data_IF_236339839999
#
_entry.id   IF_236339839999
#
_cell.length_a   1.000
_cell.length_b   1.000
_cell.length_c   1.000
_cell.angle_alpha   90.00
_cell.angle_beta   90.00
_cell.angle_gamma   90.00
#
_symmetry.space_group_name_H-M   'P 1'
#
loop_
_entity.id
_entity.type
_entity.pdbx_description
1 polymer ?
#
# COMPACT_ATOMS: atom_id res chain seq x y z
N UNK A 1 -23.56 25.54 -14.98
CA UNK A 1 -22.79 24.56 -14.46
C UNK A 1 -21.94 25.51 -13.57
N UNK A 2 -21.64 24.92 -12.38
CA UNK A 2 -21.04 25.26 -11.17
C UNK A 2 -19.86 25.16 -11.32
N UNK A 3 -18.61 25.67 -10.66
CA UNK A 3 -17.32 25.67 -10.18
C UNK A 3 -17.51 25.62 -8.32
N UNK A 4 -16.93 25.02 -7.97
CA UNK A 4 -16.99 25.36 -6.12
C UNK A 4 -15.17 24.45 -6.35
N UNK A 5 -14.40 25.67 -5.55
CA UNK A 5 -13.14 25.71 -5.33
C UNK A 5 -12.62 25.14 -3.57
N UNK A 6 -12.13 23.75 -3.53
CA UNK A 6 -11.66 24.07 -2.16
C UNK A 6 -10.40 25.41 -2.00
N UNK A 7 -10.53 25.36 -0.46
CA UNK A 7 -9.57 26.55 0.32
C UNK A 7 -8.33 26.69 -0.28
N UNK A 8 -7.57 26.22 -0.50
CA UNK A 8 -6.33 26.37 -1.27
C UNK A 8 -5.58 26.07 0.21
N UNK A 9 -6.00 25.23 1.25
CA UNK A 9 -5.40 25.32 2.99
C UNK A 9 -3.59 24.96 2.77
N UNK A 10 -2.81 24.65 1.69
CA UNK A 10 -1.70 23.92 1.99
C UNK A 10 -1.87 22.55 2.70
N UNK A 11 -2.82 21.79 3.32
CA UNK A 11 -2.75 20.36 3.79
C UNK A 11 -3.63 19.63 2.56
N UNK A 12 -2.58 18.80 2.21
CA UNK A 12 -3.71 18.16 0.69
C UNK A 12 -4.35 17.42 1.40
N UNK A 13 -4.66 16.68 2.73
CA UNK A 13 -5.38 15.47 3.33
C UNK A 13 -6.44 16.68 3.40
N UNK A 14 -6.15 17.57 4.17
CA UNK A 14 -7.72 18.45 4.73
C UNK A 14 -8.58 18.49 3.26
N UNK A 15 -8.04 19.19 1.78
CA UNK A 15 -8.33 19.57 0.41
C UNK A 15 -8.90 18.61 0.00
N UNK A 16 -8.89 17.37 0.49
CA UNK A 16 -9.10 16.21 -0.54
C UNK A 16 -10.51 15.88 0.29
N UNK A 17 -10.52 16.28 1.66
CA UNK A 17 -11.63 15.61 2.38
C UNK A 17 -12.84 16.46 2.44
N UNK A 18 -12.26 17.45 1.48
CA UNK A 18 -13.02 18.77 1.61
C UNK A 18 -13.86 18.62 0.32
N UNK A 19 -12.90 18.48 -0.97
CA UNK A 19 -13.40 17.98 -2.25
C UNK A 19 -14.12 17.10 -2.32
N UNK A 20 -14.17 16.05 -1.82
CA UNK A 20 -14.63 14.51 -1.47
C UNK A 20 -16.32 14.79 -0.75
N UNK A 21 -16.26 15.85 0.41
CA UNK A 21 -17.49 15.99 0.72
C UNK A 21 -18.09 17.72 -0.18
N UNK A 22 -18.04 17.93 -1.10
CA UNK A 22 -18.80 18.82 -1.78
C UNK A 22 -19.10 18.15 -2.76
N UNK A 23 -18.72 16.83 -3.30
CA UNK A 23 -18.94 15.98 -4.83
C UNK A 23 -20.03 15.29 -3.52
N UNK A 24 -19.39 15.06 -2.71
CA UNK A 24 -20.81 13.64 -1.84
C UNK A 24 -22.38 14.74 -1.63
N UNK A 25 -22.47 15.78 -1.27
CA UNK A 25 -23.39 16.87 -1.46
C UNK A 25 -24.03 16.70 -2.59
N UNK A 26 -22.99 17.07 -4.06
CA UNK A 26 -23.26 17.08 -5.54
C UNK A 26 -24.19 15.93 -6.02
N UNK A 27 -23.73 14.83 -5.50
CA UNK A 27 -24.17 13.77 -5.77
C UNK A 27 -25.74 13.34 -5.06
N UNK A 28 -25.77 13.47 -3.40
CA UNK A 28 -26.77 13.17 -2.91
C UNK A 28 -28.18 14.50 -3.61
N UNK A 29 -27.43 15.58 -4.44
CA UNK A 29 -28.68 16.49 -5.03
C UNK A 29 -29.06 15.80 -6.35
N UNK A 30 -28.58 14.65 -6.70
CA UNK A 30 -28.73 13.94 -8.13
C UNK A 30 -28.10 14.94 -8.62
N UNK A 31 -26.90 15.56 -9.12
CA UNK A 31 -25.95 16.14 -10.01
C UNK A 31 -24.97 15.27 -10.41
N UNK A 32 -24.46 15.31 -11.70
CA UNK A 32 -22.96 14.91 -11.81
C UNK A 32 -22.43 15.98 -11.62
N UNK A 33 -21.49 15.25 -11.22
CA UNK A 33 -19.84 16.12 -10.39
C UNK A 33 -18.87 15.24 -10.96
N UNK A 34 -17.42 16.65 -11.17
CA UNK A 34 -15.93 15.94 -11.50
C UNK A 34 -15.37 17.12 -10.71
N UNK A 35 -14.46 16.32 -9.59
CA UNK A 35 -13.21 16.34 -9.27
C UNK A 35 -12.17 17.28 -10.18
N UNK A 36 -11.36 17.88 -9.92
CA UNK A 36 -10.34 18.41 -11.05
C UNK A 36 -9.26 18.59 -10.10
N UNK A 37 -8.12 18.28 -9.95
CA UNK A 37 -6.83 18.30 -9.15
C UNK A 37 -6.42 20.23 -9.65
N UNK A 38 -5.85 20.94 -8.88
CA UNK A 38 -5.10 22.25 -9.52
C UNK A 38 -3.77 22.30 -8.89
N UNK A 39 -3.52 21.21 -8.38
CA UNK A 39 -1.89 21.14 -7.85
C UNK A 39 -1.72 21.62 -6.23
N UNK A 40 -2.80 21.04 -5.60
CA UNK A 40 -2.29 21.32 -4.51
C UNK A 40 -3.94 21.98 -3.51
N UNK A 41 -5.14 21.87 -4.72
CA UNK A 41 -6.39 22.16 -4.48
C UNK A 41 -7.14 22.06 -5.08
N UNK A 42 -8.91 21.58 -4.98
CA UNK A 42 -9.70 20.85 -6.11
C UNK A 42 -11.22 22.28 -6.85
N UNK A 43 -11.04 21.58 -7.89
CA UNK A 43 -12.11 22.38 -8.35
C UNK A 43 -13.49 21.62 -8.39
N UNK A 44 -14.60 21.58 -7.97
CA UNK A 44 -15.87 20.27 -8.03
C UNK A 44 -16.91 21.20 -9.38
N UNK A 45 -16.13 20.72 -10.83
CA UNK A 45 -17.54 20.89 -11.76
C UNK A 45 -18.82 20.42 -11.35
N UNK A 46 -20.07 20.77 -11.20
CA UNK A 46 -21.22 20.57 -11.27
C UNK A 46 -22.59 20.87 -12.02
N UNK A 47 -22.72 19.97 -12.75
CA UNK A 47 -24.07 20.13 -13.36
C UNK A 47 -25.30 20.57 -12.41
N UNK A 48 -25.96 22.03 -11.79
CA UNK A 48 -26.66 21.96 -11.19
C UNK A 48 -27.03 23.70 -10.50
N UNK A 49 -27.51 23.61 -9.56
CA UNK A 49 -28.19 25.00 -9.07
C UNK A 49 -27.65 24.88 -7.34
N UNK A 50 -27.00 26.09 -6.96
CA UNK A 50 -26.58 26.16 -5.31
C UNK A 50 -27.72 26.35 -4.52
N UNK A 51 -28.70 26.75 -4.36
CA UNK A 51 -30.00 26.34 -3.39
C UNK A 51 -30.10 25.44 -3.32
N UNK A 52 -30.11 24.35 -4.41
CA UNK A 52 -30.36 22.69 -3.93
C UNK A 52 -29.16 22.15 -3.44
N UNK A 53 -27.96 22.34 -3.38
CA UNK A 53 -26.79 22.06 -2.74
C UNK A 53 -26.83 22.67 -1.59
N UNK A 54 -26.80 23.75 -1.33
CA UNK A 54 -27.32 24.39 0.01
C UNK A 54 -28.13 23.39 0.86
N UNK A 55 -29.50 23.41 0.24
CA UNK A 55 -30.75 22.75 0.56
C UNK A 55 -30.23 21.07 1.34
N UNK A 56 -29.55 20.39 -0.04
CA UNK A 56 -28.85 19.00 0.69
C UNK A 56 -27.92 19.18 1.72
N UNK A 57 -27.14 20.06 1.71
CA UNK A 57 -25.92 20.17 2.38
C UNK A 57 -26.26 20.21 3.67
N UNK A 58 -27.42 21.01 4.12
CA UNK A 58 -27.86 21.43 5.47
C UNK A 58 -29.09 20.20 5.96
N UNK A 59 -29.42 19.30 4.83
CA UNK A 59 -30.25 18.42 5.45
C UNK A 59 -29.37 17.19 5.83
N UNK A 60 -28.00 16.93 4.62
CA UNK A 60 -27.27 15.93 5.36
C UNK A 60 -26.40 16.05 6.79
N UNK A 61 -25.85 17.49 6.84
CA UNK A 61 -25.53 17.98 8.10
C UNK A 61 -26.31 18.07 9.22
N UNK A 62 -27.80 18.25 9.70
CA UNK A 62 -28.59 18.03 10.35
C UNK A 62 -29.21 16.40 10.66
N UNK A 63 -28.72 15.60 9.51
CA UNK A 63 -29.40 14.16 9.71
C UNK A 63 -28.56 13.33 9.94
N UNK A 64 -27.10 13.54 9.68
CA UNK A 64 -25.95 12.60 9.60
C UNK A 64 -24.74 13.36 10.70
N UNK A 65 -25.01 14.72 11.04
CA UNK A 65 -23.65 15.31 12.03
C UNK A 65 -24.60 16.18 13.37
N UNK A 66 -26.09 16.22 13.57
CA UNK A 66 -26.19 16.38 14.50
C UNK A 66 -25.87 15.54 15.87
N UNK A 67 -25.80 14.47 15.80
CA UNK A 67 -24.79 13.21 17.00
C UNK A 67 -23.35 13.21 17.02
N UNK A 68 -22.52 13.70 17.94
CA UNK A 68 -21.26 12.86 18.43
C UNK A 68 -20.89 11.60 18.08
N UNK A 69 -21.45 10.75 17.30
CA UNK A 69 -21.15 9.48 16.48
C UNK A 69 -20.27 9.30 16.05
N UNK A 70 -20.57 10.21 15.14
CA UNK A 70 -19.60 10.21 13.79
C UNK A 70 -18.13 11.01 14.34
N UNK A 71 -18.00 12.08 14.71
CA UNK A 71 -17.21 12.82 15.24
C UNK A 71 -16.55 11.89 16.34
N UNK A 72 -17.34 11.05 17.33
CA UNK A 72 -16.31 10.46 18.15
C UNK A 72 -15.74 9.15 17.55
N UNK A 73 -16.17 8.30 16.81
CA UNK A 73 -16.07 7.38 15.88
C UNK A 73 -14.58 7.63 14.81
N UNK A 74 -14.19 8.84 14.72
CA UNK A 74 -13.36 9.07 13.84
C UNK A 74 -11.99 9.31 14.12
N UNK A 75 -10.68 8.71 13.74
CA UNK A 75 -10.13 9.21 14.45
C UNK A 75 -9.00 10.27 14.79
N UNK A 76 -8.39 10.73 15.37
CA UNK A 76 -7.84 11.80 15.40
C UNK A 76 -8.61 13.01 15.73
N UNK A 77 -9.89 12.54 16.98
CA UNK A 77 -11.07 13.83 16.86
C UNK A 77 -11.76 13.28 18.11
N UNK A 78 -11.15 13.99 19.31
CA UNK A 78 -11.70 13.87 20.77
C UNK A 78 -13.02 14.54 21.07
N UNK A 79 -13.00 14.13 22.19
CA UNK A 79 -14.38 14.06 23.33
C UNK A 79 -15.16 15.60 23.03
N UNK A 80 -14.08 16.26 23.35
CA UNK A 80 -14.04 17.95 23.27
C UNK A 80 -14.36 18.39 22.03
N UNK A 81 -13.64 18.05 21.26
CA UNK A 81 -13.76 18.17 19.68
C UNK A 81 -15.16 18.10 19.16
N UNK A 82 -15.81 16.86 19.30
CA UNK A 82 -16.69 16.48 18.88
C UNK A 82 -18.01 16.92 19.12
N UNK A 83 -17.88 17.89 20.08
CA UNK A 83 -19.47 18.44 20.48
C UNK A 83 -19.16 19.57 19.97
N UNK A 84 -17.68 20.68 19.26
CA UNK A 84 -17.80 21.56 18.50
C UNK A 84 -18.04 21.53 16.84
N UNK A 85 -18.18 20.06 16.54
CA UNK A 85 -18.29 19.64 15.16
C UNK A 85 -19.73 19.51 15.29
N UNK A 86 -20.66 19.48 16.49
CA UNK A 86 -21.99 18.94 16.85
C UNK A 86 -22.62 20.13 15.65
N UNK A 87 -23.77 19.38 14.84
CA UNK A 87 -24.42 20.46 14.28
C UNK A 87 -25.88 20.54 15.24
N UNK A 88 -26.22 22.19 15.93
CA UNK A 88 -27.15 22.43 15.93
C UNK A 88 -28.24 22.89 15.09
N UNK A 89 -29.48 22.60 15.73
CA UNK A 89 -30.65 23.37 14.67
C UNK A 89 -30.70 24.08 14.26
N UNK A 90 -30.39 25.54 14.82
CA UNK A 90 -30.35 26.83 14.70
C UNK A 90 -28.88 26.72 13.60
N UNK A 91 -28.49 26.11 13.63
CA UNK A 91 -27.16 26.43 12.80
C UNK A 91 -27.93 26.27 10.98
N UNK A 92 -27.19 27.03 10.23
CA UNK A 92 -27.11 26.33 8.46
C UNK A 92 -25.79 26.72 8.15
N UNK A 93 -26.18 26.59 6.98
CA UNK A 93 -24.38 26.62 6.30
C UNK A 93 -24.71 26.56 5.08
N UNK A 94 -23.29 27.20 3.90
CA UNK A 94 -24.08 27.72 2.88
C UNK A 94 -22.63 27.58 1.97
N UNK A 95 -22.53 26.64 1.05
CA UNK A 95 -21.68 25.66 0.02
C UNK A 95 -21.49 27.09 -1.02
N UNK A 96 -22.27 28.11 -0.98
CA UNK A 96 -21.58 29.03 -2.13
C UNK A 96 -20.23 29.88 -1.76
N UNK A 97 -19.53 30.04 -0.54
CA UNK A 97 -18.76 30.29 -0.02
C UNK A 97 -17.52 29.77 -0.96
N UNK A 98 -17.40 28.60 -1.64
CA UNK A 98 -16.49 27.81 -2.30
C UNK A 98 -16.55 28.30 -3.89
N UNK A 99 -17.82 29.11 -4.36
CA UNK A 99 -17.45 29.23 -5.71
C UNK A 99 -16.89 30.38 -6.33
N UNK A 100 -15.61 30.56 -5.35
CA UNK A 100 -14.37 31.70 -5.53
C UNK A 100 -12.78 31.32 -4.91
N UNK A 101 -12.16 31.43 -6.04
CA UNK A 101 -10.75 31.03 -5.79
C UNK A 101 -10.42 31.89 -4.44
N UNK A 102 -9.56 31.20 -3.49
CA UNK A 102 -8.86 31.96 -2.25
C UNK A 102 -7.69 32.21 -3.10
N UNK A 103 -7.08 33.21 -3.14
CA UNK A 103 -5.97 33.55 -3.43
C UNK A 103 -4.65 33.28 -2.78
N UNK A 104 -3.76 33.34 -3.00
CA UNK A 104 -2.44 33.15 -2.68
C UNK A 104 -2.37 34.03 -1.63
N UNK A 105 -1.90 33.99 -0.70
CA UNK A 105 -1.49 35.12 0.53
C UNK A 105 -0.55 34.54 1.16
N UNK A 106 -0.40 35.55 2.71
CA UNK A 106 0.62 35.05 3.62
C UNK A 106 -1.35 35.03 5.08
N UNK A 107 -1.31 34.12 5.85
CA UNK A 107 -2.13 34.26 6.68
C UNK A 107 -2.06 35.18 7.73
N UNK A 108 -3.39 36.20 8.12
CA UNK A 108 -3.59 36.43 9.37
C UNK A 108 -3.44 35.67 10.23
N UNK A 109 -3.08 36.09 11.86
CA UNK A 109 -3.51 35.59 12.95
C UNK A 109 -5.19 35.49 13.22
N UNK A 110 -5.89 36.80 12.65
CA UNK A 110 -7.25 36.69 12.84
C UNK A 110 -7.64 35.43 11.90
N UNK A 111 -7.05 35.50 10.89
CA UNK A 111 -8.18 34.30 10.04
C UNK A 111 -8.18 32.98 9.90
N UNK A 112 -9.32 32.17 9.55
CA UNK A 112 -9.26 31.00 9.64
C UNK A 112 -8.55 30.41 8.35
N UNK A 113 -7.67 28.94 8.82
CA UNK A 113 -7.18 28.30 7.90
C UNK A 113 -7.60 28.49 5.80
N UNK A 114 -9.17 27.81 6.42
CA UNK A 114 -9.67 28.50 4.82
C UNK A 114 -10.01 29.78 4.34
N UNK A 115 -9.96 30.76 5.37
CA UNK A 115 -9.99 32.27 5.07
C UNK A 115 -11.68 32.40 4.97
N UNK A 116 -12.26 31.67 5.16
CA UNK A 116 -13.70 31.75 5.01
C UNK A 116 -14.19 32.79 6.07
N UNK A 117 -14.92 33.97 5.64
CA UNK A 117 -15.17 35.22 6.89
C UNK A 117 -16.98 34.12 7.43
N UNK A 118 -16.88 32.99 8.33
CA UNK A 118 -17.91 33.16 9.24
C UNK A 118 -17.79 33.12 10.38
N UNK A 119 -19.19 33.37 10.78
CA UNK A 119 -18.96 33.25 12.38
C UNK A 119 -18.69 31.91 13.04
N UNK A 120 -19.24 30.96 12.68
CA UNK A 120 -19.07 29.65 13.45
C UNK A 120 -17.49 28.92 12.82
N UNK A 121 -16.95 29.07 13.91
CA UNK A 121 -15.70 28.65 13.93
C UNK A 121 -14.87 27.39 14.54
N UNK A 122 -14.48 25.65 14.39
CA UNK A 122 -13.90 25.36 15.32
C UNK A 122 -12.36 25.42 15.28
N UNK A 123 -11.60 24.61 16.33
CA UNK A 123 -10.65 24.28 16.21
C UNK A 123 -10.08 23.23 15.34
N UNK A 124 -8.86 23.26 14.41
CA UNK A 124 -8.55 22.42 13.54
C UNK A 124 -7.75 21.46 14.60
N UNK A 125 -8.69 20.00 13.94
CA UNK A 125 -8.35 18.97 15.01
C UNK A 125 -7.66 17.57 14.03
N UNK A 126 -6.55 17.21 15.11
CA UNK A 126 -6.00 15.95 14.27
C UNK A 126 -6.72 15.25 13.05
N UNK A 127 -7.65 14.75 12.99
CA UNK A 127 -8.38 13.88 12.09
C UNK A 127 -9.09 14.71 10.79
N UNK A 128 -8.34 15.75 10.66
CA UNK A 128 -8.81 16.75 9.49
C UNK A 128 -7.66 17.02 8.97
N UNK A 129 -6.43 16.82 9.65
CA UNK A 129 -4.84 17.56 9.31
C UNK A 129 -4.10 16.96 10.27
N UNK A 130 -3.94 15.56 9.90
CA UNK A 130 -2.99 14.87 10.81
C UNK A 130 -1.42 15.58 10.55
N UNK A 131 -0.87 16.28 9.44
CA UNK A 131 -0.47 16.63 9.22
C UNK A 131 0.52 17.88 10.19
N UNK A 132 -1.35 19.04 10.34
CA UNK A 132 -0.94 20.16 11.06
C UNK A 132 -0.64 19.46 12.59
N UNK A 133 -0.53 18.29 12.84
CA UNK A 133 -0.06 18.00 14.50
C UNK A 133 1.05 18.30 14.74
N UNK A 134 2.28 19.40 13.71
CA UNK A 134 3.31 20.13 13.91
C UNK A 134 3.30 21.38 13.87
N UNK A 135 1.91 21.93 13.80
CA UNK A 135 1.95 23.23 14.43
C UNK A 135 2.28 24.19 12.95
N UNK A 136 2.16 23.18 11.99
CA UNK A 136 2.54 24.16 10.60
C UNK A 136 1.98 24.47 9.92
N UNK A 137 2.22 26.06 9.61
CA UNK A 137 1.57 26.89 8.48
C UNK A 137 0.93 27.90 8.33
N UNK A 138 1.47 29.18 8.24
CA UNK A 138 0.72 30.50 7.73
C UNK A 138 1.27 30.84 6.35
N UNK A 139 1.50 30.49 5.89
CA UNK A 139 2.02 30.70 4.10
C UNK A 139 2.16 28.97 3.52
N UNK A 140 1.42 28.99 1.74
CA UNK A 140 0.92 27.86 1.24
C UNK A 140 2.11 26.79 0.87
N UNK A 141 3.69 27.58 1.24
CA UNK A 141 4.96 27.46 0.33
C UNK A 141 6.17 27.21 1.77
N UNK A 142 5.95 27.13 3.19
CA UNK A 142 6.77 26.12 3.88
C UNK A 142 6.90 26.98 5.36
N UNK A 143 7.23 25.68 6.35
CA UNK A 143 8.00 26.11 7.65
C UNK A 143 7.36 27.28 8.83
N UNK A 144 6.59 27.13 9.42
CA UNK A 144 6.38 28.14 10.71
C UNK A 144 7.37 27.84 11.67
N UNK A 145 7.91 28.58 12.22
CA UNK A 145 8.73 28.41 13.35
C UNK A 145 8.41 29.98 14.31
N UNK A 146 7.90 29.88 15.26
CA UNK A 146 8.13 30.99 16.69
C UNK A 146 9.03 30.76 17.97
N UNK A 147 9.95 32.19 17.62
CA UNK A 147 10.92 32.08 18.97
C UNK A 147 10.44 31.66 20.48
N UNK A 148 10.66 31.13 20.92
CA UNK A 148 10.81 31.56 22.69
C UNK A 148 11.82 31.09 23.55
N UNK A 149 12.01 31.73 24.08
CA UNK A 149 13.48 31.96 25.09
C UNK A 149 14.48 31.50 24.19
N UNK A 150 14.63 32.95 22.88
CA UNK A 150 15.90 32.42 22.04
C UNK A 150 15.97 30.98 20.81
N UNK A 151 15.15 29.70 21.11
CA UNK A 151 15.03 29.21 20.60
C UNK A 151 14.04 28.64 19.53
N UNK A 152 13.89 27.79 18.50
CA UNK A 152 12.77 27.85 17.60
C UNK A 152 11.68 26.78 18.29
N UNK A 153 10.89 27.06 18.12
CA UNK A 153 9.56 26.32 18.60
C UNK A 153 8.32 26.60 17.90
N UNK A 154 7.38 25.43 18.52
CA UNK A 154 6.34 25.56 17.12
C UNK A 154 5.56 26.02 17.92
N UNK A 155 4.07 26.44 17.23
CA UNK A 155 2.73 27.19 17.61
C UNK A 155 2.07 25.94 18.31
N UNK A 156 1.80 26.66 19.94
CA UNK A 156 1.16 25.60 20.64
C UNK A 156 -0.57 25.67 20.41
N UNK A 157 -1.10 27.11 19.91
CA UNK A 157 -2.36 26.97 19.46
C UNK A 157 -2.79 26.27 17.74
N UNK A 158 -4.02 25.89 17.93
CA UNK A 158 -4.55 25.03 16.26
C UNK A 158 -5.27 26.08 15.92
N UNK A 159 -4.72 26.70 15.37
CA UNK A 159 -5.48 27.60 14.37
C UNK A 159 -6.82 26.88 13.74
N UNK A 160 -7.97 27.94 13.67
CA UNK A 160 -9.47 27.50 13.53
C UNK A 160 -9.70 27.59 12.26
N UNK A 161 -10.72 26.44 11.48
CA UNK A 161 -11.40 26.44 10.43
C UNK A 161 -12.70 26.81 10.30
N UNK A 162 -13.23 27.56 9.74
CA UNK A 162 -15.33 27.22 9.57
C UNK A 162 -15.37 26.42 9.51
N UNK A 163 -16.56 26.21 10.14
CA UNK A 163 -17.05 24.76 10.43
C UNK A 163 -18.02 24.21 9.14
N UNK A 164 -18.18 25.05 8.15
CA UNK A 164 -18.84 24.77 6.82
C UNK A 164 -17.55 23.81 6.15
N UNK A 165 -16.54 24.14 6.48
CA UNK A 165 -14.75 23.58 5.98
C UNK A 165 -14.76 22.15 6.91
N UNK A 166 -14.95 22.43 7.97
CA UNK A 166 -14.87 21.16 9.02
C UNK A 166 -15.96 19.99 8.63
N UNK A 167 -17.65 20.57 8.56
CA UNK A 167 -17.99 19.25 8.07
C UNK A 167 -18.11 18.61 7.00
N UNK A 168 -17.51 19.63 5.98
CA UNK A 168 -17.41 18.80 4.35
C UNK A 168 -16.38 18.09 4.65
N UNK A 169 -14.99 18.12 5.58
CA UNK A 169 -14.32 17.14 5.70
C UNK A 169 -14.43 16.19 6.22
N UNK A 170 -15.62 15.95 7.43
CA UNK A 170 -15.84 15.07 8.24
C UNK A 170 -16.62 14.05 7.15
N UNK A 171 -17.69 14.76 6.19
CA UNK A 171 -18.28 13.73 5.49
C UNK A 171 -17.49 13.37 4.52
N UNK A 172 -16.76 14.34 3.57
CA UNK A 172 -15.48 13.21 2.91
C UNK A 172 -14.66 12.61 3.62
N UNK A 173 -14.16 12.45 4.73
CA UNK A 173 -13.50 11.54 5.72
C UNK A 173 -14.08 10.28 6.11
N UNK A 174 -15.33 10.85 6.13
CA UNK A 174 -16.60 9.43 6.33
C UNK A 174 -16.74 8.71 5.24
N UNK A 175 -16.89 9.14 4.09
CA UNK A 175 -17.39 8.75 2.83
C UNK A 175 -15.83 7.71 1.98
N UNK A 176 -15.40 8.76 1.77
CA UNK A 176 -13.88 8.51 0.77
C UNK A 176 -12.84 8.33 1.37
N UNK A 177 -12.49 8.16 3.03
CA UNK A 177 -11.40 7.22 3.76
C UNK A 177 -11.50 6.19 4.17
N UNK A 178 -10.19 5.12 4.23
CA UNK A 178 -10.67 4.28 4.48
C UNK A 178 -10.03 4.10 5.94
N UNK A 179 -10.72 3.69 7.24
CA UNK A 179 -10.33 3.77 8.41
C UNK A 179 -10.20 2.09 9.12
N UNK A 180 -9.35 1.78 9.57
CA UNK A 180 -9.25 0.69 10.12
C UNK A 180 -8.40 0.46 11.17
N UNK A 181 -7.87 -0.35 11.60
CA UNK A 181 -7.17 -0.73 12.96
C UNK A 181 -6.00 -1.79 12.69
N UNK A 182 -4.80 -1.71 13.36
CA UNK A 182 -3.70 -2.30 12.66
C UNK A 182 -3.07 -2.40 14.63
N UNK A 183 -3.45 -3.68 15.19
CA UNK A 183 -3.00 -3.59 16.77
C UNK A 183 -3.58 -2.90 17.71
N UNK A 184 -2.46 -1.66 17.93
CA UNK A 184 -3.77 -0.51 19.31
C UNK A 184 -3.85 0.91 18.48
N UNK A 185 -3.41 0.78 16.91
CA UNK A 185 -3.19 1.66 16.32
C UNK A 185 -4.51 2.18 15.22
N UNK A 186 -4.82 2.82 14.95
CA UNK A 186 -5.70 3.42 13.73
C UNK A 186 -5.36 4.14 13.08
N UNK A 187 -5.38 3.68 11.64
CA UNK A 187 -4.69 3.90 10.47
C UNK A 187 -5.96 4.39 9.53
N UNK A 188 -5.37 5.92 9.06
CA UNK A 188 -6.46 6.49 8.33
C UNK A 188 -5.88 6.15 6.74
N UNK A 189 -6.54 5.89 5.67
CA UNK A 189 -6.01 5.92 4.16
C UNK A 189 -7.29 6.66 3.41
N UNK A 190 -6.28 7.61 2.71
CA UNK A 190 -7.21 8.84 1.94
C UNK A 190 -7.00 8.34 0.44
N UNK A 191 -7.48 8.27 -0.47
CA UNK A 191 -6.85 8.48 -2.20
C UNK A 191 -6.77 9.83 -2.70
N UNK A 192 -5.63 9.98 -2.59
CA UNK A 192 -5.73 11.24 -3.39
C UNK A 192 -5.79 11.05 -5.10
N UNK A 193 -6.77 12.35 -5.94
CA UNK A 193 -6.58 11.83 -6.81
C UNK A 193 -5.63 12.81 -7.95
N UNK A 194 -5.39 12.13 -8.89
CA UNK A 194 -4.25 12.77 -9.55
C UNK A 194 -4.70 12.78 -10.68
N UNK A 195 -5.94 12.80 -11.45
CA UNK A 195 -6.24 13.22 -12.88
C UNK A 195 -8.14 13.25 -12.18
N UNK A 196 -9.22 13.63 -13.24
CA UNK A 196 -9.91 14.67 -12.99
C UNK A 196 -11.10 13.09 -12.21
N UNK A 197 -11.64 13.22 -11.57
CA UNK A 197 -12.29 12.27 -10.64
C UNK A 197 -13.99 12.02 -11.15
N UNK A 198 -14.71 11.18 -11.62
CA UNK A 198 -16.12 11.72 -12.02
C UNK A 198 -17.02 11.01 -10.79
N UNK A 199 -18.13 11.58 -10.29
CA UNK A 199 -18.89 10.90 -9.53
C UNK A 199 -19.28 9.57 -9.46
N UNK A 200 -19.37 8.76 -10.78
CA UNK A 200 -19.57 7.46 -10.27
C UNK A 200 -18.06 6.52 -10.08
N UNK A 201 -17.13 7.40 -10.35
CA UNK A 201 -15.78 6.76 -9.40
C UNK A 201 -15.62 6.99 -7.75
N UNK A 202 -16.35 8.29 -7.71
CA UNK A 202 -16.33 8.37 -6.12
C UNK A 202 -16.96 7.45 -5.32
N UNK A 203 -18.37 7.34 -6.26
CA UNK A 203 -19.09 6.41 -6.07
C UNK A 203 -18.30 5.18 -5.28
N UNK A 204 -17.76 4.19 -6.37
CA UNK A 204 -16.92 3.37 -6.21
C UNK A 204 -16.39 2.99 -4.93
N UNK A 205 -15.13 4.18 -4.98
CA UNK A 205 -14.80 4.25 -3.60
C UNK A 205 -15.62 4.48 -2.08
N UNK A 206 -16.71 5.03 -2.84
CA UNK A 206 -17.60 4.93 -1.26
C UNK A 206 -18.32 3.63 -0.78
N UNK A 207 -18.23 2.86 -2.17
CA UNK A 207 -18.89 1.58 -1.65
C UNK A 207 -17.62 0.58 -0.94
N UNK A 208 -16.09 0.88 -1.45
CA UNK A 208 -15.35 0.15 -0.98
C UNK A 208 -14.75 0.68 0.36
N UNK A 209 -15.05 1.50 0.84
CA UNK A 209 -14.96 2.14 2.23
C UNK A 209 -15.38 1.55 3.09
N UNK A 210 -16.50 1.45 2.44
CA UNK A 210 -17.79 0.66 3.28
C UNK A 210 -17.58 -0.95 3.55
N UNK A 211 -16.68 -1.40 3.23
CA UNK A 211 -16.31 -3.29 3.46
C UNK A 211 -15.27 -2.82 4.49
N UNK A 212 -14.53 -2.35 4.13
CA UNK A 212 -13.39 -1.82 5.10
C UNK A 212 -13.10 -1.11 6.33
N UNK A 213 -14.64 -0.55 6.67
CA UNK A 213 -14.36 0.35 7.49
C UNK A 213 -14.40 -0.78 9.04
N UNK A 214 -13.41 -0.09 9.78
CA UNK A 214 -13.50 -1.07 11.30
C UNK A 214 -12.77 -2.46 10.95
N UNK A 215 -12.47 -2.76 9.72
CA UNK A 215 -11.46 -4.24 9.96
C UNK A 215 -10.38 -3.57 11.07
N UNK A 216 -10.04 -5.12 11.67
CA UNK A 216 -9.38 -4.80 12.72
C UNK A 216 -8.18 -6.19 12.35
N UNK A 217 -7.28 -5.74 11.94
CA UNK A 217 -6.06 -6.64 11.53
C UNK A 217 -4.98 -6.93 13.27
N UNK A 218 -5.44 -8.08 13.81
CA UNK A 218 -4.92 -8.06 15.20
C UNK A 218 -3.29 -8.52 15.45
N UNK A 219 -2.60 -7.84 14.78
CA UNK A 219 -0.82 -7.90 14.27
C UNK A 219 -0.37 -6.82 14.48
N UNK A 220 0.79 -6.71 14.70
CA UNK A 220 1.68 -5.57 14.99
C UNK A 220 2.37 -5.64 13.60
N UNK A 221 2.04 -4.74 12.56
CA UNK A 221 2.66 -4.70 11.12
C UNK A 221 3.37 -3.59 11.33
N UNK A 222 4.60 -3.64 11.02
CA UNK A 222 5.59 -2.73 10.49
C UNK A 222 4.84 -1.37 9.96
N UNK A 223 4.86 -0.15 10.30
CA UNK A 223 4.17 1.12 9.36
C UNK A 223 4.02 0.70 7.98
N UNK A 224 5.24 0.66 7.46
CA UNK A 224 5.91 0.50 6.53
C UNK A 224 5.60 -0.41 5.13
N UNK A 225 4.93 -1.46 5.65
CA UNK A 225 4.27 -2.41 4.94
C UNK A 225 2.35 -1.76 4.84
N UNK A 226 2.05 -1.51 5.76
CA UNK A 226 0.30 -0.60 5.86
C UNK A 226 0.06 -0.60 4.39
N UNK A 227 1.24 -0.02 3.58
CA UNK A 227 0.31 0.48 2.06
C UNK A 227 0.01 -1.55 1.45
N UNK A 228 1.20 -2.03 1.75
CA UNK A 228 1.04 -2.71 0.69
C UNK A 228 -0.32 -4.34 1.36
N UNK A 229 -0.38 -4.13 2.46
CA UNK A 229 -1.44 -5.00 3.18
C UNK A 229 -2.89 -4.50 2.74
N UNK A 230 -3.05 -3.15 3.06
CA UNK A 230 -4.27 -2.51 2.80
C UNK A 230 -4.90 -2.83 1.31
N UNK A 231 -3.54 -2.60 0.22
CA UNK A 231 -4.43 -2.31 -1.15
C UNK A 231 -4.64 -4.40 -1.29
N UNK A 232 -3.64 -5.39 -0.74
CA UNK A 232 -4.10 -6.46 -0.75
C UNK A 232 -4.63 -7.36 -0.18
N UNK A 233 -5.79 -6.28 0.50
CA UNK A 233 -6.78 -7.43 1.49
C UNK A 233 -8.10 -6.99 0.28
N UNK A 234 -8.00 -5.56 -0.50
CA UNK A 234 -9.09 -5.43 -1.35
C UNK A 234 -8.51 -6.00 -2.54
N UNK A 235 -9.26 -6.50 -3.31
CA UNK A 235 -8.27 -7.27 -4.78
C UNK A 235 -8.62 -6.42 -5.84
N UNK A 236 -10.02 -5.42 -5.54
CA UNK A 236 -11.07 -4.49 -6.35
C UNK A 236 -10.39 -2.73 -6.14
N UNK A 237 -9.32 -2.86 -4.99
CA UNK A 237 -9.16 -1.82 -4.77
C UNK A 237 -7.81 -1.41 -6.14
N UNK A 238 -7.26 -2.30 -6.61
CA UNK A 238 -6.39 -2.18 -8.26
C UNK A 238 -6.70 -1.72 -9.33
N UNK A 239 -8.46 -1.69 -9.26
CA UNK A 239 -9.07 -1.50 -10.50
C UNK A 239 -10.02 -0.23 -10.34
N UNK A 240 -10.13 0.08 -8.54
CA UNK A 240 -10.83 1.32 -8.29
C UNK A 240 -9.52 2.11 -7.67
N UNK A 241 -8.72 2.00 -7.57
CA UNK A 241 -7.76 3.04 -6.84
C UNK A 241 -6.44 3.38 -7.95
N UNK A 242 -6.60 2.95 -9.52
CA UNK A 242 -5.76 3.63 -10.46
C UNK A 242 -5.95 4.90 -10.14
N UNK A 243 -4.81 5.59 -10.52
CA UNK A 243 -4.62 7.02 -10.89
C UNK A 243 -4.94 7.86 -9.56
N UNK A 244 -4.66 7.08 -8.21
CA UNK A 244 -4.64 7.63 -7.38
C UNK A 244 -3.27 7.28 -6.61
N UNK A 245 -3.04 8.53 -5.65
CA UNK A 245 -1.53 8.25 -4.22
C UNK A 245 -2.60 8.29 -3.15
N UNK A 246 -1.87 7.37 -2.25
CA UNK A 246 -2.63 7.25 -1.10
C UNK A 246 -2.03 8.43 0.23
N UNK A 247 -2.51 9.38 0.50
CA UNK A 247 -2.21 9.69 2.03
C UNK A 247 -2.77 8.59 3.15
N UNK A 248 -0.99 8.27 4.11
CA UNK A 248 -1.31 7.31 5.31
C UNK A 248 -1.76 8.22 6.51
N UNK A 249 -2.41 7.99 7.62
CA UNK A 249 -2.14 8.58 9.01
C UNK A 249 -2.02 7.60 9.69
N UNK A 250 -1.03 7.17 10.70
CA UNK A 250 -1.05 6.10 11.65
C UNK A 250 -1.23 6.88 12.96
N UNK A 251 -2.52 6.69 13.75
CA UNK A 251 -2.10 7.31 15.45
C UNK A 251 -2.32 6.09 15.98
N UNK A 252 -1.85 7.17 17.46
CA UNK A 252 -1.43 5.61 18.72
C UNK A 252 -3.13 6.54 19.78
N UNK A 253 -3.18 6.20 20.21
CA UNK A 253 -4.20 6.08 21.59
C UNK A 253 -3.99 6.15 22.69
N UNK A 254 -3.23 7.46 23.44
CA UNK A 254 -3.05 7.18 24.91
C UNK A 254 -3.99 8.32 25.66
N UNK A 255 -3.56 9.54 26.18
CA UNK A 255 -4.14 10.10 27.06
C UNK A 255 -5.52 11.05 25.41
N UNK A 256 -5.06 11.28 24.72
CA UNK A 256 -5.04 11.59 23.30
C UNK A 256 -4.70 10.53 22.31
N UNK A 257 -4.68 11.30 20.54
CA UNK A 257 -4.17 11.02 20.01
C UNK A 257 -2.87 11.61 19.45
N UNK A 258 -2.22 10.64 19.34
CA UNK A 258 -0.96 11.11 18.84
C UNK A 258 -0.61 10.71 17.22
N UNK A 259 0.11 11.03 16.53
CA UNK A 259 0.29 10.61 15.23
C UNK A 259 1.63 9.73 14.92
N UNK A 260 1.33 8.76 15.21
CA UNK A 260 2.92 7.66 15.07
C UNK A 260 3.51 7.96 13.16
N UNK A 261 2.76 7.76 12.39
CA UNK A 261 3.38 7.80 10.99
C UNK A 261 2.54 8.87 10.01
N UNK A 262 2.87 9.17 9.28
CA UNK A 262 2.66 10.21 7.66
C UNK A 262 2.70 9.59 6.71
N UNK A 263 2.50 9.29 5.61
CA UNK A 263 2.92 9.29 4.44
C UNK A 263 1.88 9.44 3.24
N UNK A 264 2.65 9.90 2.31
CA UNK A 264 1.66 10.38 0.64
C UNK A 264 3.19 9.05 0.23
N UNK A 265 2.01 8.37 -1.09
CA UNK A 265 2.90 7.27 -1.48
C UNK A 265 2.55 7.50 -2.63
N UNK A 266 2.49 7.15 -4.11
CA UNK A 266 2.87 6.13 -5.15
C UNK A 266 2.20 5.31 -5.23
N UNK A 267 0.83 4.31 -5.61
CA UNK A 267 0.66 3.31 -5.48
C UNK A 267 0.69 2.20 -6.70
N UNK A 268 0.76 3.10 -7.94
CA UNK A 268 0.82 2.01 -9.17
C UNK A 268 1.74 1.01 -9.44
N UNK A 269 2.96 0.93 -8.26
CA UNK A 269 3.92 -0.42 -8.24
C UNK A 269 2.72 -1.24 -7.60
N UNK A 270 2.39 -0.88 -6.48
CA UNK A 270 1.74 -1.77 -5.53
C UNK A 270 0.51 -3.04 -6.80
N UNK A 271 -0.16 -1.59 -7.52
CA UNK A 271 -1.68 -2.09 -8.50
C UNK A 271 -1.35 -2.95 -9.21
N UNK A 272 0.03 -2.60 -9.64
CA UNK A 272 0.63 -3.51 -10.80
C UNK A 272 0.91 -5.33 -10.43
N UNK A 273 1.23 -4.99 -9.34
CA UNK A 273 1.23 -6.49 -8.68
C UNK A 273 0.53 -7.19 -8.39
N UNK A 274 -0.59 -6.34 -7.31
CA UNK A 274 -1.83 -6.95 -7.19
C UNK A 274 -2.29 -7.23 -8.11
N UNK A 275 -2.86 -6.83 -8.80
CA UNK A 275 -3.66 -7.33 -10.18
C UNK A 275 -3.29 -7.92 -11.13
N UNK A 276 -1.20 -7.93 -10.97
CA UNK A 276 -0.64 -9.50 -11.75
C UNK A 276 -1.48 -10.82 -11.85
N UNK A 277 -1.85 -11.08 -10.75
CA UNK A 277 -2.31 -12.39 -10.43
C UNK A 277 -2.80 -12.61 -8.84
N UNK A 278 -4.21 -13.66 -8.71
CA UNK A 278 -4.73 -13.75 -7.38
C UNK A 278 -2.88 -14.47 -6.61
N UNK A 279 -2.74 -15.32 -7.32
CA UNK A 279 -1.48 -16.07 -6.63
C UNK A 279 0.01 -14.85 -5.27
N UNK A 280 0.04 -13.22 -6.17
CA UNK A 280 0.36 -12.19 -5.63
C UNK A 280 -0.35 -12.00 -3.83
N UNK A 281 -1.15 -12.10 -4.06
CA UNK A 281 -2.62 -11.47 -3.09
C UNK A 281 -1.99 -12.91 -2.09
N UNK A 282 -2.07 -14.34 -2.46
CA UNK A 282 -2.04 -15.19 -1.53
C UNK A 282 -0.67 -15.62 -0.79
N UNK A 283 -0.06 -14.84 -1.62
CA UNK A 283 1.76 -14.89 -1.16
C UNK A 283 2.00 -13.63 -0.17
N UNK A 284 1.42 -12.78 -0.06
CA UNK A 284 1.55 -11.80 0.99
C UNK A 284 0.24 -12.01 2.45
N UNK A 285 -0.87 -12.64 2.16
CA UNK A 285 -1.70 -13.14 2.85
C UNK A 285 -0.89 -14.37 3.86
N UNK A 286 0.02 -15.04 3.08
CA UNK A 286 0.65 -16.59 3.70
C UNK A 286 1.52 -15.73 4.39
N UNK A 287 2.19 -15.01 4.04
CA UNK A 287 3.27 -14.20 5.24
C UNK A 287 2.65 -13.93 6.42
N UNK A 288 1.38 -12.97 6.38
CA UNK A 288 0.95 -11.83 6.97
C UNK A 288 0.80 -12.93 8.07
N UNK A 289 -0.15 -14.30 8.11
CA UNK A 289 -0.42 -15.26 8.49
C UNK A 289 0.32 -16.28 9.37
N UNK A 290 1.63 -16.11 8.66
CA UNK A 290 3.12 -16.32 9.46
C UNK A 290 3.78 -15.49 10.07
N UNK A 291 3.13 -14.05 10.07
CA UNK A 291 4.07 -12.89 11.06
C UNK A 291 5.00 -13.01 9.81
N UNK A 292 5.55 -13.39 8.54
CA UNK A 292 6.60 -13.48 8.22
C UNK A 292 7.23 -11.75 7.71
N UNK A 293 7.32 -11.09 8.31
CA UNK A 293 8.02 -9.50 8.16
C UNK A 293 8.99 -8.93 7.36
N UNK A 294 9.97 -10.07 7.47
CA UNK A 294 11.03 -9.65 7.30
C UNK A 294 11.11 -9.84 5.48
N UNK A 295 10.60 -11.67 5.38
CA UNK A 295 10.01 -11.65 4.09
C UNK A 295 9.21 -10.34 3.63
N UNK A 296 8.09 -9.46 4.04
CA UNK A 296 7.45 -8.87 3.59
C UNK A 296 8.06 -7.37 2.92
N UNK A 297 9.03 -6.96 4.20
CA UNK A 297 10.02 -6.36 3.58
C UNK A 297 10.44 -6.06 1.95
N UNK A 298 11.41 -6.89 2.74
CA UNK A 298 11.76 -7.53 1.20
C UNK A 298 11.57 -7.71 -0.43
N UNK A 299 10.15 -8.05 -0.06
CA UNK A 299 9.19 -7.89 -1.20
C UNK A 299 8.57 -6.55 -1.52
N UNK A 300 8.61 -5.55 -0.13
CA UNK A 300 7.97 -4.20 -0.43
C UNK A 300 9.22 -3.54 -1.14
N UNK A 301 9.99 -3.93 -0.58
CA UNK A 301 11.34 -3.24 -1.23
C UNK A 301 11.70 -3.40 -2.76
N UNK A 302 11.33 -4.92 -3.13
CA UNK A 302 11.35 -5.27 -4.60
C UNK A 302 10.43 -4.80 -5.15
N UNK A 303 9.03 -4.59 -5.13
CA UNK A 303 8.39 -4.28 -5.72
C UNK A 303 8.16 -2.57 -5.94
N UNK A 304 7.91 -2.13 -4.58
CA UNK A 304 8.35 -0.68 -4.56
C UNK A 304 9.32 0.29 -4.85
N UNK A 305 10.46 -0.29 -4.86
CA UNK A 305 11.71 0.53 -4.82
C UNK A 305 12.43 0.15 -5.85
N UNK A 306 11.83 -1.20 -6.71
CA UNK A 306 12.68 -2.09 -7.19
C UNK A 306 14.34 -2.25 -6.85
N UNK A 307 14.59 -2.70 -6.00
CA UNK A 307 15.72 -3.25 -5.27
C UNK A 307 15.72 -4.70 -5.68
N UNK A 308 16.45 -5.04 -6.79
CA UNK A 308 16.89 -6.91 -7.38
C UNK A 308 17.71 -7.19 -6.23
N UNK A 309 18.62 -6.80 -5.06
CA UNK A 309 19.50 -7.40 -4.42
C UNK A 309 18.28 -8.14 -3.19
N UNK A 310 17.32 -6.77 -3.00
CA UNK A 310 16.05 -7.53 -2.00
C UNK A 310 15.51 -8.92 -2.98
N UNK A 311 15.23 -8.97 -4.20
CA UNK A 311 14.50 -10.34 -4.91
C UNK A 311 15.27 -11.22 -4.89
N UNK A 312 16.33 -11.43 -4.04
CA UNK A 312 16.67 -13.11 -4.06
C UNK A 312 16.99 -13.26 -2.45
N UNK A 313 16.59 -11.73 -1.76
CA UNK A 313 16.64 -12.19 -0.24
C UNK A 313 15.28 -12.30 -0.12
N UNK A 314 14.16 -12.02 -0.75
CA UNK A 314 12.77 -12.09 -0.65
C UNK A 314 12.38 -13.65 -0.76
N UNK A 315 13.10 -14.05 -1.93
CA UNK A 315 12.67 -15.92 -1.89
C UNK A 315 13.11 -16.76 -0.87
N UNK A 316 14.60 -16.19 -0.04
CA UNK A 316 15.15 -17.04 0.46
C UNK A 316 14.53 -16.81 1.64
N UNK A 317 13.79 -15.99 2.45
CA UNK A 317 13.10 -15.31 3.78
C UNK A 317 12.00 -15.74 3.71
N UNK A 318 10.98 -15.91 2.38
CA UNK A 318 10.06 -16.33 2.29
C UNK A 318 9.57 -18.20 2.81
N UNK A 319 10.59 -18.62 1.86
CA UNK A 319 10.29 -19.94 1.97
C UNK A 319 10.63 -20.39 3.55
N UNK A 320 11.89 -19.40 4.46
CA UNK A 320 12.60 -19.92 5.69
C UNK A 320 11.32 -19.34 6.79
N UNK A 321 10.54 -17.92 6.42
CA UNK A 321 9.92 -17.48 7.56
C UNK A 321 8.32 -18.59 7.08
N UNK A 322 7.68 -18.40 6.42
CA UNK A 322 6.37 -19.30 6.10
C UNK A 322 6.21 -20.61 6.13
N UNK A 323 7.71 -21.47 6.15
CA UNK A 323 7.75 -23.46 5.97
C UNK A 323 7.30 -23.70 7.47
N UNK A 324 6.99 -24.70 7.91
CA UNK A 324 6.73 -25.42 9.22
C UNK A 324 7.72 -26.70 8.49
N UNK A 325 7.96 -27.42 9.78
CA UNK A 325 8.60 -28.39 10.18
C UNK A 325 8.17 -29.74 9.23
N UNK A 326 7.14 -30.02 8.73
CA UNK A 326 6.71 -30.45 8.18
C UNK A 326 6.21 -30.50 6.47
N UNK A 327 6.54 -29.46 6.05
CA UNK A 327 6.22 -28.42 4.88
C UNK A 327 6.70 -27.50 4.48
N UNK A 328 7.71 -26.98 3.17
CA UNK A 328 8.45 -26.41 2.53
C UNK A 328 7.37 -25.44 1.80
N UNK A 329 7.29 -24.09 1.93
CA UNK A 329 6.39 -23.63 1.49
C UNK A 329 7.18 -22.78 0.34
N UNK A 330 6.94 -22.95 -1.18
CA UNK A 330 7.72 -22.32 -2.39
C UNK A 330 6.83 -21.23 -2.66
N UNK A 331 7.37 -20.03 -3.47
CA UNK A 331 7.06 -19.57 -4.12
C UNK A 331 5.42 -19.81 -5.18
N UNK A 332 4.77 -19.05 -4.91
CA UNK A 332 3.77 -19.50 -6.42
C UNK A 332 4.57 -19.51 -7.91
N UNK A 333 4.92 -19.91 -8.50
CA UNK A 333 5.43 -19.83 -9.68
C UNK A 333 5.15 -18.47 -10.63
N UNK A 334 4.04 -17.78 -10.70
CA UNK A 334 3.14 -17.23 -11.26
C UNK A 334 3.78 -15.80 -10.39
N UNK A 335 3.72 -15.62 -9.26
CA UNK A 335 4.83 -14.57 -8.57
C UNK A 335 5.71 -14.51 -8.81
N UNK A 336 6.66 -15.37 -9.01
CA UNK A 336 8.16 -15.49 -9.11
C UNK A 336 8.64 -15.25 -10.47
N UNK A 337 7.34 -15.50 -11.88
CA UNK A 337 7.04 -14.88 -13.16
C UNK A 337 7.20 -13.36 -13.08
N UNK A 338 6.01 -12.79 -12.47
CA UNK A 338 6.34 -11.42 -12.28
C UNK A 338 7.36 -10.73 -11.64
N UNK A 339 8.31 -11.36 -10.33
CA UNK A 339 8.91 -10.55 -10.04
C UNK A 339 10.20 -10.76 -10.71
N UNK A 340 10.57 -11.96 -11.69
CA UNK A 340 11.43 -11.87 -12.89
C UNK A 340 11.56 -10.95 -14.22
N UNK A 341 9.90 -11.15 -14.41
CA UNK A 341 9.98 -10.24 -15.81
C UNK A 341 9.44 -8.92 -15.32
N UNK A 342 8.62 -8.69 -14.31
CA UNK A 342 8.32 -7.41 -14.71
C UNK A 342 9.09 -6.15 -13.49
N UNK A 343 9.85 -6.46 -12.50
CA UNK A 343 10.89 -6.13 -11.48
C UNK A 343 12.51 -6.46 -12.13
N UNK A 344 13.17 -7.46 -12.22
CA UNK A 344 14.21 -8.29 -12.69
C UNK A 344 14.57 -8.02 -14.23
N UNK A 345 13.60 -7.64 -15.12
CA UNK A 345 13.46 -7.21 -16.34
C UNK A 345 14.54 -8.89 -17.32
N UNK A 346 13.99 -9.73 -16.53
CA UNK A 346 14.74 -11.07 -16.97
C UNK A 346 14.18 -11.33 -18.02
N UNK A 347 14.93 -11.91 -19.71
CA UNK A 347 14.34 -11.85 -20.84
C UNK A 347 13.49 -13.70 -20.60
N UNK A 348 12.49 -13.71 -21.24
CA UNK A 348 11.70 -14.65 -21.52
C UNK A 348 12.28 -16.10 -21.68
N UNK A 349 13.31 -16.26 -22.53
CA UNK A 349 14.13 -17.05 -23.28
C UNK A 349 14.60 -17.76 -21.80
N UNK A 350 15.36 -16.95 -21.05
CA UNK A 350 15.76 -17.55 -19.62
C UNK A 350 15.01 -18.14 -18.69
N UNK A 351 13.85 -17.75 -18.39
CA UNK A 351 13.15 -17.95 -17.48
C UNK A 351 12.30 -19.25 -17.69
N UNK A 352 12.02 -19.07 -19.00
CA UNK A 352 11.62 -20.57 -19.90
C UNK A 352 12.35 -21.94 -20.04
N UNK A 353 13.60 -21.69 -19.76
CA UNK A 353 14.77 -22.50 -20.44
C UNK A 353 14.51 -23.70 -19.50
N UNK A 354 14.81 -24.78 -20.43
CA UNK A 354 14.36 -26.09 -20.06
C UNK A 354 15.50 -26.19 -19.05
N UNK A 355 16.71 -26.27 -19.31
CA UNK A 355 18.12 -26.72 -18.70
C UNK A 355 18.09 -26.04 -17.28
N UNK A 356 17.62 -24.78 -17.28
CA UNK A 356 17.57 -23.83 -15.94
C UNK A 356 16.93 -23.96 -15.36
N UNK A 357 15.36 -24.79 -15.53
CA UNK A 357 14.55 -25.29 -14.89
C UNK A 357 14.44 -26.57 -14.63
N UNK A 358 15.56 -27.71 -15.00
CA UNK A 358 16.33 -28.76 -14.51
C UNK A 358 17.19 -28.46 -13.57
N UNK A 359 18.32 -27.46 -13.53
CA UNK A 359 18.89 -27.44 -12.33
C UNK A 359 18.32 -26.66 -11.17
N UNK A 360 17.31 -25.83 -11.29
CA UNK A 360 16.69 -25.28 -10.42
C UNK A 360 15.51 -26.25 -9.57
N UNK A 361 15.18 -27.40 -10.60
CA UNK A 361 14.19 -28.46 -9.44
C UNK A 361 15.21 -29.34 -9.03
N UNK A 362 16.83 -29.41 -9.11
CA UNK A 362 18.06 -30.32 -8.02
C UNK A 362 17.71 -29.10 -6.86
N UNK A 363 18.01 -27.71 -7.28
CA UNK A 363 18.53 -26.88 -5.96
C UNK A 363 17.04 -27.17 -5.26
N UNK A 364 15.92 -27.74 -5.66
CA UNK A 364 14.64 -27.19 -5.14
C UNK A 364 14.48 -28.49 -4.02
N UNK A 365 15.11 -29.52 -4.07
CA UNK A 365 14.74 -30.81 -3.46
C UNK A 365 16.17 -30.60 -2.67
N UNK A 366 17.45 -29.77 -2.64
CA UNK A 366 17.92 -29.57 -1.02
C UNK A 366 17.05 -28.05 -0.30
N UNK A 367 16.38 -27.36 -0.84
CA UNK A 367 15.39 -26.28 -0.65
C UNK A 367 14.66 -27.10 0.50
N UNK A 368 14.07 -27.76 0.12
CA UNK A 368 12.81 -29.07 0.63
C UNK A 368 13.45 -29.88 1.98
N UNK A 369 15.10 -29.99 1.57
CA UNK A 369 15.55 -30.87 2.67
C UNK A 369 16.29 -29.61 3.47
N UNK A 370 15.97 -28.19 3.68
CA UNK A 370 16.13 -27.31 4.27
C UNK A 370 17.54 -27.19 4.43
N UNK A 371 18.50 -27.51 3.56
CA UNK A 371 20.08 -26.96 3.06
C UNK A 371 20.09 -26.33 1.93
N UNK A 372 20.12 -24.94 2.50
CA UNK A 372 20.03 -23.71 2.27
C UNK A 372 21.24 -23.32 1.04
N UNK A 373 22.40 -24.16 1.92
CA UNK A 373 23.41 -23.27 1.62
C UNK A 373 23.81 -23.63 -0.06
N UNK A 374 23.26 -24.25 -0.40
CA UNK A 374 23.78 -24.31 -2.42
C UNK A 374 23.43 -23.14 -3.16
N UNK A 375 22.18 -22.86 -2.51
CA UNK A 375 21.47 -21.27 -3.19
C UNK A 375 21.80 -20.36 -2.60
N UNK A 376 22.44 -20.00 -1.51
CA UNK A 376 22.87 -19.17 -0.89
C UNK A 376 24.29 -19.20 -1.20
N UNK A 377 25.60 -19.74 -1.46
CA UNK A 377 26.85 -19.30 -2.20
C UNK A 377 26.37 -19.29 -3.85
N UNK A 378 25.04 -19.76 -4.66
CA UNK A 378 25.49 -19.62 -5.82
C UNK A 378 24.88 -18.04 -6.08
N UNK A 379 23.59 -17.12 -4.86
CA UNK A 379 23.19 -16.23 -4.86
C UNK A 379 24.55 -15.42 -4.94
N UNK A 380 25.38 -15.03 -3.51
CA UNK A 380 26.55 -15.09 -3.24
C UNK A 380 27.54 -15.01 -4.74
N UNK A 381 27.70 -15.90 -5.65
CA UNK A 381 28.83 -16.08 -6.45
C UNK A 381 28.87 -14.87 -7.46
N UNK A 382 30.29 -14.44 -7.26
CA UNK A 382 30.72 -13.45 -8.68
C UNK A 382 30.83 -14.50 -10.06
N UNK A 383 30.31 -12.77 -11.14
CA UNK A 383 31.11 -13.62 -12.48
C UNK A 383 32.17 -13.51 -12.80
N UNK A 384 33.19 -13.23 -12.30
CA UNK A 384 34.79 -13.72 -12.13
C UNK A 384 35.33 -15.11 -11.03
N UNK A 385 34.55 -15.02 -10.12
CA UNK A 385 34.55 -16.89 -9.85
C UNK A 385 34.40 -17.81 -10.25
N UNK A 386 35.13 -18.79 -9.85
CA UNK A 386 34.90 -20.59 -10.11
C UNK A 386 33.40 -20.76 -9.11
N UNK A 387 33.23 -19.54 -8.18
CA UNK A 387 32.46 -19.99 -7.06
C UNK A 387 30.60 -20.70 -7.55
N UNK A 388 30.47 -20.39 -8.87
CA UNK A 388 29.01 -20.59 -9.23
C UNK A 388 29.05 -22.05 -9.71
N UNK A 389 30.04 -22.33 -10.68
CA UNK A 389 30.30 -23.76 -11.45
C UNK A 389 30.79 -24.59 -10.08
N UNK A 390 31.14 -24.23 -8.96
CA UNK A 390 31.79 -25.40 -7.74
C UNK A 390 30.77 -25.69 -7.05
N UNK A 391 30.18 -24.77 -6.73
CA UNK A 391 28.70 -24.74 -6.25
C UNK A 391 27.68 -26.00 -6.85
N UNK A 392 27.32 -25.40 -8.32
CA UNK A 392 26.72 -26.45 -8.84
C UNK A 392 27.42 -27.81 -8.99
N UNK A 393 28.88 -28.54 -9.14
CA UNK A 393 29.56 -29.43 -9.27
C UNK A 393 29.12 -29.73 -7.80
N UNK A 394 29.34 -29.54 -6.87
CA UNK A 394 29.47 -29.92 -5.60
C UNK A 394 28.02 -30.09 -5.27
N UNK A 395 27.11 -29.74 -5.45
CA UNK A 395 25.64 -30.02 -5.63
C UNK A 395 25.23 -31.26 -6.09
N UNK A 396 26.04 -31.61 -7.18
CA UNK A 396 25.39 -32.41 -8.32
C UNK A 396 25.93 -34.11 -7.91
N UNK A 397 27.09 -33.73 -7.32
CA UNK A 397 28.11 -35.12 -6.45
C UNK A 397 27.34 -35.26 -5.80
N UNK A 398 26.65 -34.53 -4.34
CA UNK A 398 26.00 -34.79 -3.16
C UNK A 398 24.40 -35.35 -3.77
N UNK A 399 24.12 -34.63 -4.97
CA UNK A 399 22.58 -35.30 -5.65
C UNK A 399 22.44 -36.48 -5.60
N UNK A 400 23.87 -37.04 -6.75
CA UNK A 400 24.12 -38.37 -7.13
C UNK A 400 23.79 -39.63 -5.99
N UNK A 401 25.01 -39.00 -4.75
CA UNK A 401 24.71 -39.51 -3.76
C UNK A 401 23.49 -40.12 -3.40
N UNK A 402 22.93 -39.26 -3.23
CA UNK A 402 21.22 -39.14 -2.38
C UNK A 402 20.64 -40.03 -3.77
N UNK A 403 20.93 -40.04 -4.58
CA UNK A 403 19.57 -40.81 -5.98
C UNK A 403 20.22 -42.23 -5.61
N UNK A 404 21.53 -42.59 -5.36
CA UNK A 404 21.31 -43.83 -5.61
C UNK A 404 21.23 -44.70 -3.91
N UNK A 405 21.07 -43.70 -2.77
CA UNK A 405 20.43 -44.49 -1.66
C UNK A 405 19.34 -44.19 -1.45
N UNK A 406 18.61 -43.41 -2.46
CA UNK A 406 16.97 -43.58 -2.73
C UNK A 406 16.23 -44.70 -3.49
N UNK A 407 17.45 -44.73 -4.58
CA UNK A 407 17.03 -46.41 -4.97
C UNK A 407 17.60 -47.24 -4.13
N UNK A 408 18.33 -47.40 -3.47
CA UNK A 408 18.61 -48.74 -2.49
C UNK A 408 17.34 -48.92 -1.31
N UNK A 409 16.82 -47.76 -1.33
CA UNK A 409 15.81 -47.36 -0.19
C UNK A 409 14.70 -48.10 -0.73
N UNK A 410 14.53 -47.56 -1.81
CA UNK A 410 13.10 -47.80 -2.63
C UNK A 410 13.18 -49.51 -2.99
N UNK A 411 14.10 -50.16 -3.24
CA UNK A 411 14.72 -51.61 -3.40
C UNK A 411 14.41 -52.42 -2.27
N UNK A 412 14.45 -51.54 -0.89
CA UNK A 412 14.77 -52.21 0.34
C UNK A 412 13.86 -52.08 1.00
N UNK A 413 11.99 -51.51 0.15
CA UNK A 413 10.65 -51.38 0.31
C UNK A 413 10.36 -50.30 1.21
N UNK A 414 11.45 -49.00 1.27
CA UNK A 414 11.32 -47.90 1.99
C UNK A 414 10.62 -47.14 1.17
N UNK A 415 9.40 -46.03 1.84
CA UNK A 415 9.13 -45.12 0.95
C UNK A 415 9.91 -43.68 1.11
N UNK A 416 10.42 -43.50 -0.31
CA UNK A 416 10.92 -42.52 -0.55
C UNK A 416 10.08 -41.15 -1.07
N UNK A 417 9.81 -40.03 -0.03
CA UNK A 417 8.78 -39.05 -0.45
C UNK A 417 9.10 -37.95 -1.26
N UNK A 418 10.31 -37.52 -1.06
CA UNK A 418 11.27 -36.72 -2.04
C UNK A 418 12.13 -37.54 -2.98
N UNK A 419 12.09 -38.03 -4.23
CA UNK A 419 13.05 -37.94 -5.22
C UNK A 419 13.79 -37.29 -5.85
N UNK A 420 15.34 -36.67 -5.72
CA UNK A 420 15.93 -36.21 -6.31
C UNK A 420 15.98 -36.21 -7.56
N UNK A 421 16.17 -35.39 -8.46
CA UNK A 421 16.18 -35.41 -10.12
C UNK A 421 17.47 -35.00 -10.34
N UNK A 422 18.32 -35.12 -11.25
CA UNK A 422 19.24 -34.44 -11.67
C UNK A 422 19.57 -34.38 -13.49
N UNK A 423 19.74 -33.20 -13.56
CA UNK A 423 20.34 -32.47 -14.96
C UNK A 423 21.35 -33.47 -15.98
N UNK A 424 20.53 -33.32 -17.33
CA UNK A 424 21.98 -34.25 -17.79
C UNK A 424 22.68 -33.64 -18.31
N UNK A 425 24.02 -33.31 -18.32
CA UNK A 425 25.11 -33.18 -18.95
C UNK A 425 24.99 -32.08 -19.67
N UNK A 426 24.38 -32.23 -21.56
CA UNK A 426 24.09 -30.89 -22.15
C UNK A 426 22.76 -29.95 -21.47
N UNK A 427 22.09 -30.26 -20.23
CA UNK A 427 21.45 -29.27 -19.40
C UNK A 427 22.17 -28.48 -18.66
N UNK A 428 23.50 -29.16 -17.97
CA UNK A 428 24.34 -28.68 -17.27
C UNK A 428 25.30 -27.25 -18.22
N UNK A 429 25.29 -27.57 -19.33
CA UNK A 429 26.62 -27.30 -20.89
C UNK A 429 25.70 -25.95 -20.74
N UNK A 430 24.74 -25.91 -21.01
CA UNK A 430 23.41 -25.14 -21.80
C UNK A 430 23.33 -24.09 -20.40
N UNK A 431 23.03 -24.39 -19.25
CA UNK A 431 23.18 -23.17 -18.05
C UNK A 431 24.50 -22.46 -18.09
N UNK A 432 25.33 -22.96 -18.68
CA UNK A 432 27.08 -22.41 -18.28
C UNK A 432 26.99 -21.57 -19.69
N UNK A 433 26.54 -21.80 -20.67
CA UNK A 433 26.12 -21.06 -22.15
C UNK A 433 25.82 -20.02 -21.71
N UNK A 434 24.27 -19.66 -20.53
CA UNK A 434 23.48 -18.86 -20.59
C UNK A 434 24.22 -18.05 -19.27
N UNK A 435 24.69 -18.26 -18.70
CA UNK A 435 25.33 -17.90 -17.40
C UNK A 435 26.61 -17.01 -18.02
N UNK A 436 27.66 -17.49 -18.62
CA UNK A 436 28.74 -16.73 -19.84
C UNK A 436 28.14 -15.77 -20.72
N UNK A 437 26.43 -15.59 -20.91
CA UNK A 437 26.02 -14.74 -21.90
C UNK A 437 25.37 -13.77 -21.31
N UNK A 438 24.82 -14.19 -19.92
CA UNK A 438 24.42 -13.00 -19.33
C UNK A 438 24.48 -13.50 -17.51
N UNK A 439 25.38 -13.52 -16.75
CA UNK A 439 25.67 -13.91 -15.67
C UNK A 439 24.50 -13.48 -14.05
N UNK A 440 24.46 -12.22 -14.39
CA UNK A 440 23.24 -12.03 -13.28
C UNK A 440 21.94 -12.35 -13.81
N UNK A 441 21.75 -12.22 -14.84
CA UNK A 441 19.68 -12.88 -15.13
C UNK A 441 19.81 -14.26 -15.24
N UNK A 442 21.10 -14.81 -15.45
CA UNK A 442 20.53 -16.79 -15.67
C UNK A 442 20.85 -16.82 -13.73
N UNK A 443 21.87 -16.09 -13.42
CA UNK A 443 21.79 -16.18 -11.62
C UNK A 443 20.39 -16.03 -10.79
N UNK A 444 20.25 -14.70 -10.99
CA UNK A 444 18.78 -14.39 -10.76
C UNK A 444 17.36 -15.50 -10.97
N UNK A 445 17.23 -15.86 -12.13
CA UNK A 445 16.21 -16.68 -12.93
C UNK A 445 16.16 -18.05 -11.70
N UNK A 446 17.65 -18.62 -11.75
CA UNK A 446 18.03 -19.83 -11.36
C UNK A 446 17.89 -19.86 -10.03
N UNK A 447 17.82 -18.84 -9.27
CA UNK A 447 17.63 -18.93 -7.73
C UNK A 447 16.15 -18.94 -7.49
N UNK A 448 15.59 -17.91 -8.01
CA UNK A 448 14.01 -17.60 -7.69
C UNK A 448 13.14 -18.55 -8.38
N UNK A 449 13.77 -19.68 -9.80
CA UNK A 449 12.83 -21.04 -9.66
C UNK A 449 13.17 -21.73 -9.36
N UNK A 450 13.84 -21.51 -8.00
CA UNK A 450 14.62 -22.67 -7.41
C UNK A 450 13.80 -22.81 -6.06
N UNK A 451 13.44 -21.36 -5.52
CA UNK A 451 12.41 -21.16 -4.24
C UNK A 451 10.68 -21.12 -4.95
N UNK A 452 10.63 -21.69 -6.04
CA UNK A 452 9.51 -21.46 -6.68
C UNK A 452 8.78 -22.68 -6.68
N UNK A 453 7.49 -23.17 -7.03
CA UNK A 453 6.41 -24.54 -7.46
C UNK A 453 7.22 -24.58 -9.04
N UNK A 454 7.00 -26.14 -9.38
CA UNK A 454 7.69 -26.38 -10.80
C UNK A 454 5.75 -25.89 -11.61
N UNK A 455 5.97 -26.15 -12.90
CA UNK A 455 4.93 -25.74 -13.59
C UNK A 455 4.95 -27.01 -13.60
N UNK A 456 3.18 -27.45 -14.07
CA UNK A 456 2.69 -28.88 -14.47
C UNK A 456 3.18 -29.72 -15.27
N UNK A 457 3.68 -28.77 -16.37
CA UNK A 457 4.75 -29.80 -17.41
C UNK A 457 5.90 -29.90 -16.69
N UNK A 458 6.44 -29.39 -16.20
CA UNK A 458 7.75 -29.95 -15.18
C UNK A 458 7.16 -31.16 -14.53
N UNK A 459 6.11 -31.46 -13.96
CA UNK A 459 5.99 -32.60 -13.10
C UNK A 459 5.01 -33.59 -14.23
N UNK A 460 4.68 -33.34 -15.43
CA UNK A 460 4.15 -34.50 -16.45
C UNK A 460 5.55 -34.83 -17.38
N UNK A 461 6.41 -34.59 -17.56
CA UNK A 461 7.58 -35.01 -18.44
C UNK A 461 7.89 -36.36 -17.58
N UNK A 462 7.67 -36.20 -16.97
CA UNK A 462 8.11 -37.86 -15.43
C UNK A 462 6.87 -38.99 -15.25
N UNK A 463 5.99 -38.97 -15.77
CA UNK A 463 4.78 -40.31 -15.27
C UNK A 463 5.71 -41.19 -16.42
#
# INVERSE_FOLDING_TARGET
MIILYTPATGFPDLEVKIAYGLARVAIEAGYDTVIVPYGGFYGIKIEGEIEKLNNTFNTLARRILSSNHIPLNTPGITGRSASTIQVKDSESFNIGIFSTIAEIAEHKNSETFCRHNVRNKVSNVLGFTATATTGVLCKRDGIDITFYQGQLRRPTEPREICKNCALLALLGMWYASFVFSVADKEVIVIPIPNQELTGYKLQEIFALQHQVRKQWFNQNIPQILIPLVFLSRIPSSADILKGFDLFIAVLSRQQGYHVDGLYLIEIERYLNFIKYSPYNIATIELMLKSEAYGSLQELNKTIYYLELDSLLKFARLYVQETSTNNWTNLLYLETANYLLKEVGMIPQNIIENKALQSLARTLRYFIRERKYGYVDDIRNARKDSRDFEETIAKMLREGELRRVQQEQDRQAGKEVKNWIYLPKEEEIKEVFRLANEDFESTKLALVMLAFSFPSKETEEDIK
#
